data_IF_639746317489
#
_entry.id   IF_639746317489
#
_cell.length_a   1.000
_cell.length_b   1.000
_cell.length_c   1.000
_cell.angle_alpha   90.00
_cell.angle_beta   90.00
_cell.angle_gamma   90.00
#
_symmetry.space_group_name_H-M   'P 1'
#
loop_
_entity.id
_entity.type
_entity.pdbx_description
1 polymer ?
#
# COMPACT_ATOMS: atom_id res chain seq x y z
N UNK A 1 -28.84 6.41 -11.20
CA UNK A 1 -30.51 6.30 -11.36
C UNK A 1 -31.16 7.34 -10.96
N UNK A 2 -31.69 8.34 -12.13
CA UNK A 2 -32.59 9.49 -11.31
C UNK A 2 -33.95 9.05 -11.28
N UNK A 3 -34.20 7.84 -11.77
CA UNK A 3 -35.95 7.67 -11.54
C UNK A 3 -36.02 6.89 -10.30
N UNK A 4 -36.65 7.40 -9.16
CA UNK A 4 -37.04 6.58 -8.06
C UNK A 4 -37.73 5.13 -8.61
N UNK A 5 -38.59 5.17 -9.50
CA UNK A 5 -39.28 3.88 -9.79
C UNK A 5 -38.19 3.06 -10.27
N UNK A 6 -37.48 3.07 -10.79
CA UNK A 6 -36.09 2.14 -11.27
C UNK A 6 -35.26 1.86 -9.98
N UNK A 7 -35.17 2.88 -9.15
CA UNK A 7 -34.67 2.36 -7.66
C UNK A 7 -35.30 1.22 -6.85
N UNK A 8 -36.79 1.53 -7.10
CA UNK A 8 -37.33 0.49 -6.00
C UNK A 8 -37.41 -0.86 -6.70
N UNK A 9 -37.56 -0.59 -8.12
CA UNK A 9 -37.73 -1.72 -9.12
C UNK A 9 -36.18 -2.69 -8.97
N UNK A 10 -34.82 -1.83 -8.77
CA UNK A 10 -33.82 -2.82 -8.12
C UNK A 10 -33.70 -3.55 -6.70
N UNK A 11 -34.47 -2.29 -5.88
CA UNK A 11 -34.54 -2.99 -4.57
C UNK A 11 -35.29 -4.32 -4.49
N UNK A 12 -36.33 -4.22 -4.84
CA UNK A 12 -37.43 -5.33 -5.12
C UNK A 12 -36.73 -6.37 -5.26
N UNK A 13 -36.09 -6.24 -6.62
CA UNK A 13 -35.14 -7.68 -7.29
C UNK A 13 -34.31 -7.82 -6.78
N UNK A 14 -34.06 -7.54 -5.90
CA UNK A 14 -32.83 -7.78 -5.39
C UNK A 14 -32.51 -8.44 -3.73
N UNK A 15 -34.27 -7.92 -3.21
CA UNK A 15 -34.81 -8.55 -1.71
C UNK A 15 -35.12 -9.99 -2.18
N UNK A 16 -35.86 -9.86 -3.75
CA UNK A 16 -36.45 -11.30 -3.76
C UNK A 16 -35.34 -12.29 -4.31
N UNK A 17 -34.24 -11.82 -4.99
CA UNK A 17 -33.02 -13.03 -5.05
C UNK A 17 -32.59 -13.32 -3.76
N UNK A 18 -32.70 -12.44 -2.41
CA UNK A 18 -31.81 -13.08 -1.49
C UNK A 18 -32.30 -13.66 -0.36
N UNK A 19 -34.41 -13.85 -0.81
CA UNK A 19 -35.09 -14.77 -0.15
C UNK A 19 -35.00 -16.01 -0.23
N UNK A 20 -33.92 -16.54 -1.25
CA UNK A 20 -33.14 -18.18 -1.54
C UNK A 20 -32.07 -18.33 -0.37
N UNK A 21 -31.56 -17.25 -0.09
CA UNK A 21 -30.25 -17.67 0.83
C UNK A 21 -30.37 -17.98 2.23
N UNK A 22 -30.08 -18.95 2.98
CA UNK A 22 -30.24 -19.52 4.27
C UNK A 22 -29.52 -18.71 5.18
N UNK A 23 -28.81 -18.05 5.08
CA UNK A 23 -28.49 -16.98 5.89
C UNK A 23 -29.34 -15.61 6.15
N UNK A 24 -29.27 -15.05 7.40
CA UNK A 24 -30.31 -14.90 7.79
C UNK A 24 -29.60 -13.24 6.79
N UNK A 25 -30.40 -12.70 6.56
CA UNK A 25 -29.91 -10.97 5.53
C UNK A 25 -30.68 -9.75 5.89
N UNK A 26 -30.36 -8.56 6.48
CA UNK A 26 -30.73 -7.13 6.65
C UNK A 26 -30.48 -6.38 5.53
N UNK A 27 -31.21 -5.85 4.74
CA UNK A 27 -31.18 -4.84 3.63
C UNK A 27 -31.88 -3.76 3.80
N UNK A 28 -31.13 -2.57 3.73
CA UNK A 28 -31.54 -1.20 3.34
C UNK A 28 -32.05 -0.69 2.11
N UNK A 29 -32.61 0.60 2.36
CA UNK A 29 -33.12 1.42 1.15
C UNK A 29 -32.03 1.61 0.27
N UNK A 30 -32.06 2.76 -1.09
CA UNK A 30 -31.07 3.19 -1.76
C UNK A 30 -30.75 4.14 -0.65
N UNK A 31 -29.30 4.92 -0.63
CA UNK A 31 -29.20 5.80 0.07
C UNK A 31 -28.51 7.13 -0.86
N UNK A 32 -28.85 8.73 -0.32
CA UNK A 32 -28.63 9.46 -0.84
C UNK A 32 -27.27 9.04 -2.12
N UNK A 33 -26.55 8.32 -1.73
CA UNK A 33 -25.16 8.19 -2.55
C UNK A 33 -25.08 7.43 -3.22
N UNK A 34 -26.51 6.76 -3.69
CA UNK A 34 -26.88 5.50 -4.83
C UNK A 34 -26.47 4.03 -3.93
N UNK A 35 -25.73 3.76 -2.49
CA UNK A 35 -25.83 2.51 -2.14
C UNK A 35 -26.69 1.89 -1.40
N UNK A 36 -26.69 0.70 -1.47
CA UNK A 36 -27.63 -0.48 -0.71
C UNK A 36 -26.24 -1.61 0.26
N UNK A 37 -26.92 -0.46 1.38
CA UNK A 37 -26.18 -1.49 2.94
C UNK A 37 -26.98 -2.62 3.04
N UNK A 38 -25.95 -3.85 3.57
CA UNK A 38 -26.65 -4.98 3.77
C UNK A 38 -25.76 -5.77 4.63
N UNK A 39 -26.44 -6.53 5.76
CA UNK A 39 -25.60 -7.54 6.31
C UNK A 39 -26.54 -8.59 6.15
N UNK A 40 -25.62 -9.72 6.50
CA UNK A 40 -25.49 -11.36 5.85
C UNK A 40 -24.71 -11.72 6.89
N UNK A 41 -25.42 -12.82 7.69
CA UNK A 41 -24.78 -13.40 8.92
C UNK A 41 -23.56 -14.63 8.49
N UNK A 42 -22.60 -14.49 8.81
CA UNK A 42 -21.53 -15.34 8.55
C UNK A 42 -21.97 -16.78 8.94
N UNK A 43 -22.08 -17.56 8.53
CA UNK A 43 -22.33 -19.07 9.23
C UNK A 43 -21.39 -20.32 9.26
N UNK A 44 -20.05 -19.11 8.15
CA UNK A 44 -18.41 -19.91 8.01
C UNK A 44 -17.54 -19.11 7.92
N UNK A 45 -16.54 -19.98 7.73
CA UNK A 45 -15.26 -19.21 7.08
C UNK A 45 -15.57 -18.65 5.14
N UNK A 46 -15.20 -17.56 5.29
CA UNK A 46 -15.52 -17.25 3.67
C UNK A 46 -14.10 -17.48 2.71
N UNK A 47 -14.98 -17.84 1.19
CA UNK A 47 -13.67 -18.42 0.28
C UNK A 47 -12.52 -18.06 0.36
N UNK A 48 -12.17 -16.42 0.86
CA UNK A 48 -11.55 -15.97 0.80
C UNK A 48 -10.13 -16.17 1.67
N UNK A 49 -11.33 -16.37 2.78
CA UNK A 49 -10.54 -16.83 4.19
C UNK A 49 -9.75 -18.34 4.00
N UNK A 50 -10.79 -18.96 2.95
CA UNK A 50 -10.03 -20.68 3.33
C UNK A 50 -8.80 -20.24 2.09
N UNK A 51 -9.36 -19.91 0.92
CA UNK A 51 -8.49 -20.00 -0.33
C UNK A 51 -7.03 -19.01 -0.45
N UNK A 52 -7.67 -18.06 0.01
CA UNK A 52 -6.47 -16.82 -0.19
C UNK A 52 -5.88 -16.42 1.16
N UNK A 53 -4.14 -16.25 1.04
CA UNK A 53 -3.45 -15.79 1.85
C UNK A 53 -3.26 -14.42 1.74
N UNK A 54 -2.31 -13.65 3.21
CA UNK A 54 -2.20 -12.16 2.89
C UNK A 54 -1.34 -11.93 1.80
N UNK A 55 -1.26 -10.90 1.28
CA UNK A 55 -0.36 -10.41 0.25
C UNK A 55 1.05 -9.59 1.04
N UNK A 56 1.96 -10.49 0.86
CA UNK A 56 3.26 -9.94 1.49
C UNK A 56 3.94 -9.04 1.21
N UNK A 57 3.49 -8.01 -0.11
CA UNK A 57 3.94 -7.35 -0.64
C UNK A 57 3.31 -5.96 -0.05
N UNK A 58 1.95 -5.89 -0.35
CA UNK A 58 0.62 -4.87 0.00
C UNK A 58 0.01 -4.81 1.11
N UNK A 59 0.16 -5.90 1.82
CA UNK A 59 -0.35 -6.40 3.22
C UNK A 59 -2.07 -6.04 2.67
N UNK A 60 -2.68 -6.44 2.06
CA UNK A 60 -3.92 -6.08 1.40
C UNK A 60 -4.52 -4.64 1.20
N UNK A 61 -3.20 -3.38 0.86
CA UNK A 61 -3.89 -2.18 0.63
C UNK A 61 -4.13 -2.54 -0.47
N UNK A 62 -3.61 -3.16 -1.71
CA UNK A 62 -3.98 -3.19 -2.97
C UNK A 62 -3.29 -2.14 -4.24
N UNK A 63 -2.65 -1.54 -3.04
CA UNK A 63 -1.45 -0.83 -4.25
C UNK A 63 0.20 -0.28 -3.04
N UNK A 64 1.19 -0.39 -3.87
CA UNK A 64 2.45 0.14 -3.49
C UNK A 64 3.17 1.56 -3.87
N UNK A 65 3.57 2.04 -2.68
CA UNK A 65 4.53 3.56 -2.74
C UNK A 65 5.27 3.53 -4.33
N UNK A 66 5.39 4.86 -4.59
CA UNK A 66 5.98 4.76 -5.70
C UNK A 66 7.67 4.94 -5.19
N UNK A 67 8.33 4.49 -6.23
CA UNK A 67 9.74 4.54 -5.96
C UNK A 67 10.49 5.73 -5.46
N UNK A 68 9.61 6.81 -6.05
CA UNK A 68 10.01 7.93 -5.70
C UNK A 68 9.61 8.65 -3.94
N UNK A 69 8.52 7.91 -3.59
CA UNK A 69 8.31 8.16 -2.42
C UNK A 69 9.18 7.56 -1.46
N UNK A 70 9.31 6.25 -1.73
CA UNK A 70 10.18 5.24 -1.28
C UNK A 70 11.64 5.79 -0.88
N UNK A 71 12.28 6.72 -2.13
CA UNK A 71 13.48 7.63 -2.15
C UNK A 71 13.66 8.48 -0.84
N UNK A 72 12.23 9.24 -1.12
CA UNK A 72 12.51 10.31 0.22
C UNK A 72 12.50 9.73 1.50
N UNK A 73 12.09 8.56 2.06
CA UNK A 73 11.58 7.59 3.02
C UNK A 73 13.28 7.56 3.04
N UNK A 74 14.05 6.93 2.47
CA UNK A 74 15.62 6.58 2.62
C UNK A 74 16.24 8.10 3.03
N UNK A 75 16.06 9.26 2.35
CA UNK A 75 17.01 10.31 2.67
C UNK A 75 16.50 10.43 4.38
N UNK A 76 15.00 10.54 4.52
CA UNK A 76 14.69 11.02 6.01
C UNK A 76 15.60 9.91 6.66
N UNK A 77 15.46 8.76 6.57
CA UNK A 77 16.38 7.88 7.52
C UNK A 77 17.39 8.15 7.36
N UNK A 78 18.27 8.49 6.60
CA UNK A 78 19.58 8.46 6.36
C UNK A 78 19.98 9.82 7.30
N UNK A 79 18.87 10.86 7.26
CA UNK A 79 19.50 12.14 8.14
C UNK A 79 18.79 11.81 9.74
N UNK A 80 17.99 10.84 9.93
CA UNK A 80 17.79 10.59 11.34
C UNK A 80 18.65 10.18 12.13
N UNK A 81 19.53 8.71 11.28
CA UNK A 81 20.73 8.06 11.50
C UNK A 81 22.02 8.83 11.82
N UNK A 82 22.29 9.87 10.90
CA UNK A 82 23.32 10.67 11.10
C UNK A 82 23.33 11.22 11.74
N UNK A 83 22.22 11.84 12.39
CA UNK A 83 22.03 12.49 13.72
C UNK A 83 22.23 11.28 15.21
N UNK A 84 22.41 10.08 14.85
CA UNK A 84 22.51 9.34 16.01
C UNK A 84 23.61 8.75 16.26
N UNK A 85 24.80 8.72 14.99
CA UNK A 85 25.97 7.92 14.99
C UNK A 85 27.09 8.33 13.86
N UNK A 86 27.99 8.56 14.29
CA UNK A 86 29.22 8.91 14.13
C UNK A 86 29.98 8.01 12.97
N UNK A 87 29.50 7.58 12.03
CA UNK A 87 29.97 6.90 10.89
C UNK A 87 30.23 7.65 9.74
N UNK A 88 31.20 6.91 9.14
CA UNK A 88 31.69 7.97 8.04
C UNK A 88 30.81 7.70 6.21
N UNK A 89 30.64 6.10 6.47
CA UNK A 89 29.93 5.62 5.12
C UNK A 89 28.56 4.63 5.72
N UNK A 90 27.53 5.40 4.61
CA UNK A 90 26.23 4.13 5.02
C UNK A 90 26.10 3.21 3.88
N UNK A 91 25.92 2.44 3.41
CA UNK A 91 25.09 1.65 2.74
C UNK A 91 23.29 1.57 2.46
N UNK A 92 23.44 1.86 1.62
CA UNK A 92 21.88 1.78 1.03
C UNK A 92 21.37 0.46 0.27
N UNK A 93 20.57 -0.26 1.23
CA UNK A 93 20.50 -1.88 -0.04
C UNK A 93 18.69 -1.31 -0.51
N UNK A 94 18.61 -1.13 -1.57
CA UNK A 94 16.89 -1.28 -2.24
C UNK A 94 16.46 -2.04 -3.03
N UNK A 95 15.75 -2.33 -3.78
CA UNK A 95 15.14 -2.72 -4.93
C UNK A 95 16.10 -2.17 -6.16
N UNK A 96 16.09 -2.75 -7.18
CA UNK A 96 16.11 -2.22 -8.26
C UNK A 96 15.89 -0.66 -8.89
N UNK A 97 14.68 -1.00 -9.16
CA UNK A 97 13.96 0.42 -9.20
C UNK A 97 14.35 1.63 -8.37
N UNK A 98 14.30 1.65 -7.18
CA UNK A 98 14.65 2.51 -6.16
C UNK A 98 16.06 3.06 -6.38
N UNK A 99 17.13 1.91 -6.52
CA UNK A 99 18.44 2.26 -6.91
C UNK A 99 18.45 3.26 -7.73
N UNK A 100 18.25 2.85 -9.22
CA UNK A 100 18.29 3.62 -10.79
C UNK A 100 17.28 4.91 -10.35
N UNK A 101 16.29 5.03 -9.59
CA UNK A 101 15.96 6.39 -9.41
C UNK A 101 16.92 7.48 -8.54
N UNK A 102 17.51 6.68 -7.58
CA UNK A 102 18.37 7.45 -6.64
C UNK A 102 19.47 7.86 -7.57
N UNK A 103 19.86 7.21 -8.33
CA UNK A 103 20.90 7.63 -9.05
C UNK A 103 21.06 8.41 -10.40
N UNK A 104 19.90 8.29 -10.96
CA UNK A 104 19.30 8.83 -11.63
C UNK A 104 18.03 10.17 -11.63
N UNK A 105 17.12 9.94 -11.36
CA UNK A 105 16.13 11.11 -11.28
C UNK A 105 16.09 12.12 -10.02
N UNK A 106 16.91 11.45 -8.82
CA UNK A 106 16.98 11.96 -7.65
C UNK A 106 18.73 12.18 -7.09
N UNK A 107 19.43 12.17 -7.90
CA UNK A 107 21.06 12.74 -7.89
C UNK A 107 21.02 13.95 -7.32
N UNK A 108 20.15 15.03 -7.64
CA UNK A 108 20.84 16.32 -6.89
C UNK A 108 20.44 16.35 -5.58
N UNK A 109 19.48 15.63 -5.52
CA UNK A 109 19.14 15.80 -3.94
C UNK A 109 19.68 14.79 -3.54
N UNK A 110 20.29 13.53 -3.86
CA UNK A 110 21.11 13.13 -3.18
C UNK A 110 22.55 13.88 -2.71
N UNK A 111 22.81 14.43 -3.97
CA UNK A 111 23.92 15.30 -3.99
C UNK A 111 24.13 16.38 -2.71
N UNK A 112 22.92 16.60 -2.41
CA UNK A 112 22.79 17.76 -1.52
C UNK A 112 22.77 17.15 -0.17
N UNK A 113 22.35 16.33 0.06
CA UNK A 113 21.89 15.01 1.20
C UNK A 113 23.31 15.39 1.56
N UNK A 114 24.37 14.26 0.61
CA UNK A 114 25.34 13.71 1.05
C UNK A 114 26.44 15.77 1.32
N UNK A 115 26.46 16.58 0.88
CA UNK A 115 26.87 17.47 1.43
C UNK A 115 26.54 18.36 2.97
N UNK A 116 25.36 17.55 2.87
CA UNK A 116 24.48 18.78 4.25
C UNK A 116 24.75 17.14 4.90
N UNK A 117 25.16 16.37 5.01
CA UNK A 117 25.42 15.38 5.89
C UNK A 117 26.91 15.17 6.17
N UNK A 118 27.81 15.72 5.20
CA UNK A 118 29.02 15.48 5.15
C UNK A 118 29.92 14.24 5.46
N UNK A 119 28.82 13.27 4.54
CA UNK A 119 29.34 11.60 4.51
C UNK A 119 28.98 10.82 3.11
N UNK A 120 29.60 9.94 2.87
CA UNK A 120 29.75 9.02 1.43
C UNK A 120 28.23 8.17 2.01
N UNK A 121 27.58 8.34 1.31
CA UNK A 121 26.58 7.31 1.29
C UNK A 121 26.19 6.31 -0.45
N UNK A 122 26.65 4.98 -0.19
CA UNK A 122 26.74 3.86 -1.06
C UNK A 122 25.09 3.06 -1.62
N UNK A 123 24.70 3.12 -2.77
CA UNK A 123 24.08 2.22 -3.03
C UNK A 123 24.23 0.72 -3.84
N UNK A 124 23.43 -0.23 -3.17
CA UNK A 124 23.67 -1.89 -3.54
C UNK A 124 22.21 -2.17 -3.71
N UNK A 125 22.04 -2.60 -4.81
CA UNK A 125 21.02 -3.57 -5.63
C UNK A 125 20.25 -5.04 -4.67
N UNK A 126 19.51 -5.32 -3.96
CA UNK A 126 19.21 -6.48 -3.57
C UNK A 126 18.02 -6.75 -4.23
N UNK A 127 18.41 -7.80 -5.00
CA UNK A 127 17.12 -8.45 -6.18
C UNK A 127 16.22 -9.09 -6.13
N UNK A 128 15.96 -9.27 -4.05
CA UNK A 128 14.81 -10.24 -3.32
C UNK A 128 14.35 -8.98 -2.77
N UNK A 129 14.63 -7.66 -2.91
CA UNK A 129 13.67 -6.79 -2.19
C UNK A 129 12.50 -6.40 -2.99
N UNK A 130 11.21 -6.30 -2.69
CA UNK A 130 10.03 -5.72 -2.75
C UNK A 130 10.30 -3.60 -2.94
N UNK A 131 9.84 -3.45 -3.79
CA UNK A 131 9.92 -1.87 -4.02
C UNK A 131 9.95 -0.62 -2.88
N UNK A 132 9.05 -1.28 -1.33
CA UNK A 132 9.02 -0.66 -0.36
C UNK A 132 9.80 -1.37 0.38
N UNK A 133 10.57 -1.71 0.32
CA UNK A 133 11.96 -2.67 0.98
C UNK A 133 13.26 -1.84 0.92
N UNK A 134 13.69 -1.51 2.12
CA UNK A 134 15.51 -1.19 1.64
C UNK A 134 16.04 -0.96 3.64
N UNK A 135 17.19 -1.41 3.20
CA UNK A 135 18.19 -0.73 4.88
C UNK A 135 18.73 0.13 4.42
N UNK A 136 19.29 0.41 5.84
CA UNK A 136 20.56 1.73 5.64
C UNK A 136 21.46 1.06 7.28
N UNK A 137 22.53 0.55 6.07
CA UNK A 137 23.65 -0.46 6.84
C UNK A 137 24.76 1.24 7.40
N UNK A 138 24.83 0.47 8.59
CA UNK A 138 25.97 1.24 9.16
C UNK A 138 27.90 0.62 8.77
N UNK A 139 28.44 1.60 8.81
CA UNK A 139 29.81 1.20 8.12
C UNK A 139 31.10 1.99 8.78
#
# INVERSE_FOLDING_TARGET
MLDAEHQQQVQRTFTKALEKDHAHTTITGISQLGLIEMTRKRTRESLGQILNSHCPVCEGRGTLKSAETVCYEIFREILRIVRAYENDIFLVTASQLVVDRLLDEESDTLAELEELVGKTVKFEVEPMYTQEQFDVVLY
#
